data_IF_658755647854
#
_entry.id   IF_658755647854
#
_cell.length_a   1.000
_cell.length_b   1.000
_cell.length_c   1.000
_cell.angle_alpha   90.00
_cell.angle_beta   90.00
_cell.angle_gamma   90.00
#
_symmetry.space_group_name_H-M   'P 1'
#
loop_
_entity.id
_entity.type
_entity.pdbx_description
1 polymer ?
#
# COMPACT_ATOMS: atom_id res chain seq x y z
N UNK A 1 -40.15 46.94 -4.91
CA UNK A 1 -39.84 45.45 -3.64
C UNK A 1 -39.98 44.67 -3.40
N UNK A 2 -40.53 43.77 -4.67
CA UNK A 2 -40.36 41.99 -5.09
C UNK A 2 -38.99 41.60 -5.54
N UNK A 3 -38.56 42.48 -6.26
CA UNK A 3 -37.64 42.26 -7.08
C UNK A 3 -36.12 42.16 -6.04
N UNK A 4 -36.16 43.10 -4.60
CA UNK A 4 -35.25 42.77 -4.07
C UNK A 4 -35.16 41.56 -3.16
N UNK A 5 -36.12 40.84 -3.08
CA UNK A 5 -35.99 40.28 -2.21
C UNK A 5 -35.84 38.80 -2.87
N UNK A 6 -36.10 38.56 -4.03
CA UNK A 6 -35.81 37.33 -4.61
C UNK A 6 -34.02 37.30 -5.05
N UNK A 7 -33.67 38.07 -5.27
CA UNK A 7 -32.09 38.23 -5.08
C UNK A 7 -31.53 38.38 -4.20
N UNK A 8 -32.53 38.30 -2.81
CA UNK A 8 -31.60 38.13 -1.83
C UNK A 8 -31.50 36.58 -1.14
N UNK A 9 -32.56 36.08 -1.79
CA UNK A 9 -33.08 34.58 -1.67
C UNK A 9 -32.15 33.92 -2.67
N UNK A 10 -31.88 33.93 -3.95
CA UNK A 10 -31.05 33.73 -4.55
C UNK A 10 -29.59 34.25 -4.40
N UNK A 11 -28.82 34.78 -3.76
CA UNK A 11 -27.39 35.02 -3.12
C UNK A 11 -27.27 34.21 -2.25
N UNK A 12 -28.47 34.20 -1.21
CA UNK A 12 -28.44 33.52 -0.18
C UNK A 12 -28.18 31.89 -0.07
N UNK A 13 -29.18 31.34 -1.23
CA UNK A 13 -29.20 30.38 -1.99
C UNK A 13 -27.87 29.65 -2.95
N UNK A 14 -27.34 30.80 -3.68
CA UNK A 14 -26.20 30.77 -3.82
C UNK A 14 -24.73 30.18 -3.20
N UNK A 15 -24.82 30.89 -2.13
CA UNK A 15 -24.12 30.54 -0.88
C UNK A 15 -24.22 29.54 -0.13
N UNK A 16 -25.39 29.17 0.02
CA UNK A 16 -26.02 27.83 0.42
C UNK A 16 -25.01 26.23 -0.67
N UNK A 17 -25.22 26.71 -2.25
CA UNK A 17 -24.89 26.13 -2.74
C UNK A 17 -23.56 25.82 -3.07
N UNK A 18 -22.49 27.19 -2.44
CA UNK A 18 -21.41 26.97 -2.31
C UNK A 18 -21.09 26.28 -0.83
N UNK A 19 -21.29 25.15 -0.80
CA UNK A 19 -21.49 24.11 0.33
C UNK A 19 -20.55 24.40 1.20
N UNK A 20 -20.00 24.55 2.33
CA UNK A 20 -19.44 25.02 3.51
C UNK A 20 -18.46 23.58 3.20
N UNK A 21 -17.50 23.67 2.92
CA UNK A 21 -16.60 22.54 2.76
C UNK A 21 -15.80 22.17 4.70
N UNK A 22 -16.29 21.52 5.18
CA UNK A 22 -15.97 21.53 6.53
C UNK A 22 -14.99 20.71 6.15
N UNK A 23 -13.94 21.63 6.87
CA UNK A 23 -12.53 20.96 6.95
C UNK A 23 -12.50 20.43 8.30
N UNK A 24 -12.19 19.15 8.33
CA UNK A 24 -12.21 18.28 9.26
C UNK A 24 -10.82 18.13 9.50
N UNK A 25 -10.10 17.92 10.86
CA UNK A 25 -9.02 17.64 11.51
C UNK A 25 -9.06 16.44 12.40
N UNK A 26 -8.52 15.47 11.67
CA UNK A 26 -7.88 14.48 12.44
C UNK A 26 -6.55 14.48 13.20
N UNK A 27 -6.09 13.95 14.08
CA UNK A 27 -5.26 14.05 15.01
C UNK A 27 -5.23 12.15 15.56
N UNK A 28 -3.63 11.68 14.90
CA UNK A 28 -3.14 10.48 15.90
C UNK A 28 -1.98 10.64 16.22
N UNK A 29 -1.60 9.52 17.95
CA UNK A 29 -0.21 10.08 18.42
C UNK A 29 0.02 8.45 18.60
N UNK A 30 1.74 8.08 19.11
CA UNK A 30 2.11 7.04 19.05
C UNK A 30 1.98 6.34 20.49
N UNK A 31 0.94 7.50 21.49
CA UNK A 31 0.41 6.45 22.74
C UNK A 31 -0.05 5.92 22.55
N UNK A 32 0.04 4.65 23.28
CA UNK A 32 -1.19 3.47 22.90
C UNK A 32 -2.39 3.86 24.16
N UNK A 33 -3.19 3.88 23.56
CA UNK A 33 -4.65 3.77 24.23
C UNK A 33 -4.99 2.58 25.24
N UNK A 34 -5.95 2.43 26.10
CA UNK A 34 -6.35 1.57 27.00
C UNK A 34 -7.55 0.62 26.50
N UNK A 35 -8.83 1.46 25.66
CA UNK A 35 -9.62 1.09 25.72
C UNK A 35 -9.60 0.01 24.31
N UNK A 36 -10.01 -0.58 24.42
CA UNK A 36 -10.31 -2.03 23.05
C UNK A 36 -10.78 -1.45 22.29
N UNK A 37 -10.75 -1.55 20.85
CA UNK A 37 -11.07 -0.98 20.20
C UNK A 37 -12.68 -1.59 19.61
N UNK A 38 -13.84 -0.92 19.38
CA UNK A 38 -14.72 -1.68 19.19
C UNK A 38 -14.91 -2.34 17.67
N UNK A 39 -15.89 -3.36 17.74
CA UNK A 39 -15.70 -4.33 16.66
C UNK A 39 -16.05 -3.76 14.92
N UNK A 40 -14.93 -4.00 14.25
CA UNK A 40 -15.20 -2.69 13.08
C UNK A 40 -16.27 -2.69 12.12
N UNK A 41 -17.23 -4.07 12.26
CA UNK A 41 -18.60 -3.39 11.40
C UNK A 41 -19.45 -2.33 12.35
N UNK A 42 -19.04 -2.31 13.90
CA UNK A 42 -19.65 -1.68 14.64
C UNK A 42 -19.25 0.41 14.44
N UNK A 43 -17.99 -0.19 13.81
CA UNK A 43 -16.82 1.05 13.64
C UNK A 43 -17.44 1.74 12.70
N UNK A 44 -18.08 1.16 11.98
CA UNK A 44 -18.88 1.91 10.15
C UNK A 44 -20.31 1.73 10.56
N UNK A 45 -21.09 1.49 11.47
CA UNK A 45 -22.22 1.80 12.11
C UNK A 45 -23.01 0.39 11.43
N UNK A 46 -22.29 -0.77 11.18
CA UNK A 46 -23.21 -2.04 10.52
C UNK A 46 -23.48 -2.79 11.73
N UNK A 47 -24.64 -3.37 12.22
CA UNK A 47 -25.11 -3.76 13.57
C UNK A 47 -24.45 -5.35 13.51
N UNK A 48 -24.80 -5.89 11.93
CA UNK A 48 -23.46 -7.50 12.08
C UNK A 48 -22.62 -6.95 11.21
N UNK A 49 -21.75 -8.57 11.00
CA UNK A 49 -20.61 -8.15 10.02
C UNK A 49 -21.38 -8.64 8.57
N UNK A 50 -21.01 -8.04 7.21
CA UNK A 50 -21.70 -8.13 6.64
C UNK A 50 -20.07 -8.49 5.12
N UNK A 51 -20.22 -9.20 4.11
CA UNK A 51 -19.51 -8.48 3.27
C UNK A 51 -18.20 -8.94 3.12
N UNK A 52 -17.46 -7.81 2.45
CA UNK A 52 -15.67 -7.94 2.59
C UNK A 52 -15.39 -7.59 4.16
N UNK A 53 -16.23 -7.36 5.12
CA UNK A 53 -15.51 -6.65 6.31
C UNK A 53 -14.42 -7.88 7.00
N UNK A 54 -14.55 -8.67 6.67
CA UNK A 54 -13.48 -9.72 7.33
C UNK A 54 -12.09 -9.62 6.60
N UNK A 55 -12.13 -9.08 5.32
CA UNK A 55 -10.75 -8.82 4.50
C UNK A 55 -10.43 -7.32 4.74
N UNK A 56 -11.50 -6.49 4.99
CA UNK A 56 -10.62 -5.24 5.44
C UNK A 56 -10.30 -5.35 7.05
N UNK A 57 -10.73 -5.93 8.14
CA UNK A 57 -10.34 -6.29 9.26
C UNK A 57 -8.64 -6.87 9.60
N UNK A 58 -8.76 -7.51 8.37
CA UNK A 58 -7.42 -8.75 8.45
C UNK A 58 -6.04 -7.43 7.65
N UNK A 59 -6.83 -7.16 6.60
CA UNK A 59 -5.82 -5.91 6.20
C UNK A 59 -5.43 -4.56 6.47
N UNK A 60 -6.19 -4.01 8.04
CA UNK A 60 -5.97 -3.04 8.47
C UNK A 60 -5.41 -3.27 9.82
N UNK A 61 -4.68 -4.92 10.02
CA UNK A 61 -4.69 -5.48 11.29
C UNK A 61 -5.61 -4.80 12.90
N UNK A 62 -6.72 -5.27 12.29
CA UNK A 62 -7.96 -4.63 13.17
C UNK A 62 -7.82 -5.12 14.64
N UNK A 63 -7.57 -6.38 14.92
CA UNK A 63 -8.12 -7.60 15.83
C UNK A 63 -6.71 -7.67 16.62
N UNK A 64 -5.45 -7.46 16.32
CA UNK A 64 -4.29 -7.95 16.90
C UNK A 64 -3.26 -6.63 16.32
N UNK A 65 -3.84 -5.35 16.15
CA UNK A 65 -3.07 -3.97 16.36
C UNK A 65 -3.27 -3.44 17.68
N UNK A 66 -2.32 -2.82 18.16
CA UNK A 66 -1.93 -1.92 19.14
C UNK A 66 -2.93 -0.51 19.25
N UNK A 67 -4.14 -0.67 19.81
CA UNK A 67 -4.50 0.77 19.50
C UNK A 67 -4.10 2.50 19.93
N UNK A 68 -3.88 3.08 18.90
CA UNK A 68 -3.35 4.53 19.48
C UNK A 68 -4.56 5.80 19.45
N UNK A 69 -3.97 6.57 20.51
CA UNK A 69 -5.04 8.05 20.76
C UNK A 69 -5.58 8.30 18.96
N UNK A 70 -6.54 8.76 19.09
CA UNK A 70 -7.41 9.30 17.64
C UNK A 70 -8.14 10.38 18.20
N UNK A 71 -7.81 11.67 17.38
CA UNK A 71 -8.86 12.63 18.43
C UNK A 71 -9.43 13.15 16.88
N UNK A 72 -10.92 13.22 16.76
CA UNK A 72 -12.07 13.91 15.64
C UNK A 72 -12.18 15.11 15.96
N UNK A 73 -12.74 15.84 15.29
CA UNK A 73 -13.07 17.50 15.45
C UNK A 73 -14.39 17.16 15.43
N UNK A 74 -14.76 16.53 14.86
CA UNK A 74 -16.62 16.33 14.32
C UNK A 74 -17.00 14.80 14.79
N UNK A 75 -17.92 15.03 15.39
CA UNK A 75 -19.00 13.75 15.84
C UNK A 75 -19.18 12.88 15.12
N UNK A 76 -19.69 14.03 13.66
CA UNK A 76 -19.84 13.09 12.12
C UNK A 76 -18.94 11.73 11.58
N UNK A 77 -17.67 12.31 12.08
CA UNK A 77 -16.66 11.37 11.56
C UNK A 77 -15.86 10.69 12.46
N UNK A 78 -15.98 9.56 12.66
CA UNK A 78 -15.48 8.05 13.48
C UNK A 78 -14.30 8.47 12.67
N UNK A 79 -13.49 7.86 14.13
CA UNK A 79 -11.75 7.76 13.48
C UNK A 79 -11.24 7.01 14.73
N UNK A 80 -10.34 5.79 14.11
CA UNK A 80 -9.64 5.15 15.21
C UNK A 80 -8.50 4.63 14.14
N UNK A 81 -6.83 4.74 14.89
CA UNK A 81 -5.83 4.45 14.80
C UNK A 81 -5.10 3.30 15.39
N UNK A 82 -4.19 2.52 14.56
CA UNK A 82 -3.57 1.45 15.22
C UNK A 82 -2.21 1.12 14.70
N UNK A 83 -1.58 0.17 15.83
CA UNK A 83 -0.14 0.01 15.26
C UNK A 83 -0.41 -1.36 15.16
N UNK A 84 0.10 -1.82 13.96
CA UNK A 84 0.68 -3.43 14.09
C UNK A 84 2.72 -3.25 13.95
N UNK A 85 3.20 -3.57 15.03
CA UNK A 85 4.52 -3.70 14.48
C UNK A 85 5.36 -2.03 13.87
N UNK A 86 5.44 -1.77 12.39
CA UNK A 86 5.69 -0.90 12.02
C UNK A 86 4.70 -0.29 10.72
N UNK A 87 3.64 -1.04 10.54
CA UNK A 87 2.66 -0.49 9.85
C UNK A 87 1.71 -0.18 10.98
N UNK A 88 1.33 1.06 10.72
CA UNK A 88 0.12 2.22 11.49
C UNK A 88 -1.16 2.43 10.03
N UNK A 89 -2.43 2.27 10.68
CA UNK A 89 -3.47 2.39 10.25
C UNK A 89 -4.37 3.56 11.09
N UNK A 90 -5.10 4.37 9.56
CA UNK A 90 -6.19 4.85 10.29
C UNK A 90 -7.09 4.55 9.63
N UNK A 91 -8.47 4.24 10.05
CA UNK A 91 -10.01 4.54 9.73
C UNK A 91 -10.35 5.56 10.15
N UNK A 92 -11.31 5.95 9.09
CA UNK A 92 -12.00 7.12 9.04
C UNK A 92 -13.60 6.51 8.37
N UNK A 93 -14.60 7.17 9.14
CA UNK A 93 -15.58 6.39 8.69
C UNK A 93 -16.70 8.15 8.75
N UNK A 94 -16.95 8.50 7.28
CA UNK A 94 -17.97 9.60 7.60
C UNK A 94 -19.40 9.27 7.43
N UNK A 95 -20.54 9.83 9.07
CA UNK A 95 -22.17 9.38 8.55
C UNK A 95 -22.53 10.58 8.67
N UNK A 96 -21.87 11.60 7.42
CA UNK A 96 -22.51 12.86 7.76
C UNK A 96 -23.47 12.57 5.78
N UNK A 97 -24.37 13.16 5.83
CA UNK A 97 -24.67 12.78 4.77
C UNK A 97 -24.22 13.96 3.22
N UNK A 98 -23.19 14.34 4.04
CA UNK A 98 -21.98 15.14 3.40
C UNK A 98 -20.69 15.12 3.01
N UNK A 99 -20.35 15.23 1.67
CA UNK A 99 -19.05 15.07 1.21
C UNK A 99 -17.54 15.97 2.38
N UNK A 100 -17.04 15.08 3.19
CA UNK A 100 -16.11 15.62 4.08
C UNK A 100 -14.65 15.91 3.73
N UNK A 101 -14.27 16.98 3.74
CA UNK A 101 -12.22 17.09 3.87
C UNK A 101 -11.85 16.99 5.05
N UNK A 102 -11.08 16.27 4.95
CA UNK A 102 -10.15 15.62 6.42
C UNK A 102 -8.98 16.04 5.97
N UNK A 103 -8.38 16.94 7.35
CA UNK A 103 -6.68 16.54 7.29
C UNK A 103 -6.44 15.74 8.45
N UNK A 104 -5.51 14.73 8.17
CA UNK A 104 -4.97 13.98 9.10
C UNK A 104 -3.59 14.91 9.30
N UNK A 105 -3.46 14.35 10.56
CA UNK A 105 -1.63 14.89 10.93
C UNK A 105 -1.35 13.36 12.37
N UNK A 106 -0.32 13.47 12.02
CA UNK A 106 0.47 12.67 13.32
C UNK A 106 1.80 12.35 12.96
N UNK A 107 2.38 11.43 13.58
CA UNK A 107 3.67 11.01 13.64
C UNK A 107 4.30 10.20 13.24
N UNK A 108 4.87 9.81 12.33
CA UNK A 108 5.78 8.47 11.88
C UNK A 108 7.10 8.45 11.76
N UNK A 109 8.04 7.44 12.78
CA UNK A 109 9.27 7.73 12.80
C UNK A 109 10.27 7.32 11.87
N UNK A 110 11.62 7.84 11.61
CA UNK A 110 12.06 7.78 10.26
C UNK A 110 12.15 6.52 9.86
N UNK A 111 11.79 6.57 8.60
CA UNK A 111 11.58 5.28 7.78
C UNK A 111 10.91 5.65 6.11
N UNK A 112 11.07 4.70 5.64
CA UNK A 112 10.07 4.47 3.67
C UNK A 112 8.66 4.18 4.03
N UNK A 113 8.17 4.71 3.61
CA UNK A 113 6.68 4.24 4.12
C UNK A 113 6.09 4.10 2.35
N UNK A 114 5.44 2.67 2.28
CA UNK A 114 3.93 3.32 1.41
C UNK A 114 2.62 4.01 2.24
N UNK A 115 2.16 4.65 1.12
CA UNK A 115 0.96 4.79 1.52
C UNK A 115 -0.33 4.16 1.08
N UNK A 116 -0.91 3.08 1.69
CA UNK A 116 -2.02 2.21 1.55
C UNK A 116 -3.45 2.92 1.17
N UNK A 117 -4.47 2.53 0.68
CA UNK A 117 -5.87 3.67 0.93
C UNK A 117 -7.16 2.54 0.13
N UNK A 118 -7.75 2.32 1.31
CA UNK A 118 -8.87 1.23 0.98
C UNK A 118 -10.37 2.46 1.11
N UNK A 119 -11.04 2.34 -0.31
CA UNK A 119 -12.12 3.17 0.10
C UNK A 119 -12.87 2.17 0.61
N UNK A 120 -14.18 2.35 1.10
CA UNK A 120 -15.45 1.90 1.64
C UNK A 120 -16.83 2.55 1.22
N UNK A 121 -17.66 1.63 0.47
CA UNK A 121 -18.97 1.92 0.51
C UNK A 121 -19.84 2.26 2.03
N UNK A 122 -21.12 2.45 1.94
CA UNK A 122 -21.76 2.28 3.15
C UNK A 122 -22.54 1.36 3.64
N UNK A 123 -21.95 0.21 3.13
CA UNK A 123 -22.16 -1.23 3.73
C UNK A 123 -20.92 -2.00 3.75
N UNK A 124 -19.80 -0.83 4.39
CA UNK A 124 -18.14 -1.47 4.11
C UNK A 124 -17.62 -2.44 3.22
N UNK A 125 -18.10 -2.91 1.97
CA UNK A 125 -17.44 -3.11 0.79
C UNK A 125 -16.63 -2.64 0.60
N UNK A 126 -15.55 -3.65 -0.50
CA UNK A 126 -13.92 -2.62 -0.63
C UNK A 126 -14.30 -2.16 -2.07
N UNK A 127 -14.44 -0.86 -2.51
CA UNK A 127 -14.51 -0.35 -3.98
C UNK A 127 -13.32 -0.10 -4.29
N UNK A 128 -12.24 0.49 -4.04
CA UNK A 128 -10.48 0.71 -4.37
C UNK A 128 -9.63 0.67 -3.20
N UNK A 129 -8.82 0.24 -3.98
CA UNK A 129 -7.09 0.29 -2.99
C UNK A 129 -6.43 0.80 -4.42
N UNK A 130 -5.73 1.81 -3.33
CA UNK A 130 -4.64 2.60 -3.96
C UNK A 130 -3.62 2.79 -3.29
N UNK A 131 -2.38 2.12 -3.61
CA UNK A 131 -1.14 2.49 -3.11
C UNK A 131 -0.28 3.11 -3.75
N UNK A 132 0.00 4.72 -2.88
CA UNK A 132 0.71 5.99 -3.23
C UNK A 132 1.93 5.28 -2.49
N UNK A 133 2.92 5.93 -3.11
CA UNK A 133 4.34 5.91 -2.54
C UNK A 133 5.15 6.77 -2.50
N UNK A 134 6.54 7.11 -1.73
CA UNK A 134 7.16 7.74 -1.39
C UNK A 134 7.17 8.72 -0.39
N UNK A 135 6.42 8.17 0.90
CA UNK A 135 6.42 8.68 1.85
C UNK A 135 8.06 8.32 2.66
N UNK A 136 9.28 9.68 2.80
CA UNK A 136 10.57 9.16 3.31
C UNK A 136 9.82 10.18 4.76
N UNK A 137 10.24 9.89 5.58
CA UNK A 137 10.63 10.20 7.18
C UNK A 137 12.35 10.37 7.07
N UNK A 138 13.13 11.28 7.81
CA UNK A 138 14.22 11.72 7.60
C UNK A 138 14.95 11.31 9.50
N UNK A 139 13.71 12.15 9.81
CA UNK A 139 13.69 12.36 11.30
C UNK A 139 12.66 11.63 12.42
N UNK A 140 12.78 11.45 13.28
CA UNK A 140 11.18 11.15 14.18
C UNK A 140 10.60 12.56 14.98
N UNK A 141 9.72 12.27 15.02
CA UNK A 141 8.82 13.12 15.04
C UNK A 141 8.45 13.93 14.17
N UNK A 142 8.38 14.02 12.84
CA UNK A 142 7.82 14.97 11.81
C UNK A 142 6.64 14.60 11.42
N UNK A 143 5.85 15.55 11.61
CA UNK A 143 4.37 15.35 11.28
C UNK A 143 3.67 14.90 9.60
N UNK A 144 3.44 13.76 9.57
CA UNK A 144 2.67 13.54 8.49
C UNK A 144 1.26 14.26 8.47
N UNK A 145 0.99 15.27 7.45
CA UNK A 145 0.06 16.22 7.17
C UNK A 145 -0.28 15.11 5.87
N UNK A 146 -1.77 14.71 5.78
CA UNK A 146 -2.49 14.46 4.17
C UNK A 146 -3.83 14.86 4.68
N UNK A 147 -4.26 15.84 3.10
CA UNK A 147 -5.66 15.93 3.62
C UNK A 147 -6.40 14.41 2.46
N UNK A 148 -7.39 14.16 2.84
CA UNK A 148 -8.71 12.95 1.95
C UNK A 148 -9.79 13.92 1.96
N UNK A 149 -10.41 12.95 1.18
CA UNK A 149 -11.95 13.53 0.80
C UNK A 149 -12.31 12.46 0.69
N UNK A 150 -13.46 12.22 2.07
CA UNK A 150 -14.60 11.18 2.26
C UNK A 150 -16.12 11.22 1.79
N UNK A 151 -16.53 10.55 0.94
CA UNK A 151 -17.78 11.18 0.54
C UNK A 151 -18.98 11.24 1.52
N UNK A 152 -20.11 11.24 1.41
CA UNK A 152 -21.26 10.98 2.49
C UNK A 152 -21.43 9.15 2.81
N UNK A 153 -21.83 8.94 4.08
CA UNK A 153 -21.34 7.54 4.00
C UNK A 153 -20.19 6.37 3.61
N UNK A 154 -19.72 6.91 3.63
CA UNK A 154 -18.33 5.92 3.54
C UNK A 154 -17.20 6.18 4.12
N UNK A 155 -16.70 4.90 4.26
CA UNK A 155 -15.33 4.76 4.72
C UNK A 155 -13.77 4.84 4.10
N UNK A 156 -13.12 5.13 4.52
CA UNK A 156 -11.49 5.34 4.26
C UNK A 156 -10.48 4.80 5.46
N UNK A 157 -9.79 3.23 4.94
CA UNK A 157 -8.77 3.00 5.53
C UNK A 157 -7.15 3.28 4.94
N UNK A 158 -6.29 3.85 6.01
CA UNK A 158 -5.50 4.27 5.50
C UNK A 158 -4.45 3.79 6.07
N UNK A 159 -3.15 3.03 4.91
CA UNK A 159 -2.12 2.15 5.88
C UNK A 159 -0.95 2.96 5.69
N UNK A 160 0.13 3.36 6.87
CA UNK A 160 1.57 3.66 6.28
C UNK A 160 2.23 2.37 6.83
N UNK A 161 3.03 1.90 5.50
CA UNK A 161 3.95 0.58 6.10
C UNK A 161 4.87 0.55 5.80
N UNK A 162 5.80 0.78 6.85
CA UNK A 162 7.22 0.94 7.09
C UNK A 162 8.39 -0.23 6.26
N UNK A 163 8.83 -0.25 4.96
CA UNK A 163 9.67 -1.47 3.93
C UNK A 163 10.31 -1.68 4.61
N UNK A 164 11.30 -1.04 5.18
CA UNK A 164 12.68 -1.61 5.54
C UNK A 164 12.61 -2.68 7.00
N UNK A 165 11.62 -2.82 7.32
CA UNK A 165 11.38 -3.75 8.57
C UNK A 165 11.14 -4.99 7.50
N UNK A 166 10.11 -4.87 6.90
CA UNK A 166 9.68 -6.03 5.64
C UNK A 166 10.60 -6.71 4.93
N UNK A 167 12.34 -5.58 4.45
CA UNK A 167 13.07 -6.47 3.88
C UNK A 167 13.83 -7.24 4.92
N UNK A 168 14.09 -6.41 5.92
CA UNK A 168 14.92 -7.26 7.18
C UNK A 168 14.36 -8.31 7.64
N UNK A 169 13.25 -8.68 8.01
CA UNK A 169 12.47 -9.56 7.85
C UNK A 169 13.05 -10.57 7.08
N UNK A 170 12.12 -10.79 5.23
CA UNK A 170 12.31 -11.29 4.66
C UNK A 170 13.40 -12.09 4.43
N UNK A 171 14.96 -11.00 4.60
CA UNK A 171 16.09 -11.32 4.16
C UNK A 171 16.58 -12.17 5.49
N UNK A 172 16.50 -11.76 6.30
CA UNK A 172 17.00 -13.20 7.97
C UNK A 172 16.34 -14.09 7.01
N UNK A 173 15.01 -14.17 6.68
CA UNK A 173 14.33 -15.50 6.85
C UNK A 173 14.76 -16.15 5.24
N UNK A 174 15.33 -15.67 4.44
CA UNK A 174 16.11 -16.08 3.52
C UNK A 174 17.46 -16.83 3.56
N UNK A 175 18.04 -15.95 4.40
CA UNK A 175 19.31 -16.25 5.06
C UNK A 175 19.41 -17.62 5.58
N UNK A 176 18.47 -18.00 6.26
CA UNK A 176 18.28 -19.03 7.33
C UNK A 176 17.78 -19.60 6.57
N UNK A 177 16.51 -19.73 5.49
CA UNK A 177 16.14 -21.31 4.83
C UNK A 177 17.44 -21.66 4.12
N UNK A 178 18.66 -21.07 3.46
CA UNK A 178 19.90 -21.23 2.10
C UNK A 178 20.54 -22.37 3.81
N UNK A 179 20.60 -21.09 4.73
CA UNK A 179 21.62 -22.38 5.55
C UNK A 179 21.04 -23.64 6.40
N UNK A 180 19.95 -23.42 6.34
CA UNK A 180 19.17 -24.83 6.78
C UNK A 180 18.84 -25.78 5.33
N UNK A 181 19.20 -25.46 4.50
CA UNK A 181 18.81 -26.44 3.67
C UNK A 181 19.54 -27.61 3.15
N UNK A 182 19.39 -28.72 2.67
CA UNK A 182 19.80 -29.96 3.15
C UNK A 182 20.31 -29.98 0.93
N UNK A 183 20.86 -28.74 0.55
CA UNK A 183 21.21 -28.43 -0.35
C UNK A 183 22.89 -29.12 -0.94
N UNK A 184 23.28 -29.12 -1.71
CA UNK A 184 24.44 -30.26 -2.57
C UNK A 184 25.99 -29.00 -1.96
N UNK A 185 26.51 -28.81 -1.82
CA UNK A 185 27.72 -27.57 -1.19
C UNK A 185 27.99 -27.34 -2.06
N UNK A 186 28.06 -27.34 -3.12
CA UNK A 186 28.60 -26.74 -4.65
C UNK A 186 27.03 -25.80 -4.50
N UNK A 187 25.83 -25.95 -4.84
CA UNK A 187 24.82 -25.17 -4.34
C UNK A 187 24.37 -24.22 -3.74
N UNK A 188 25.09 -25.11 -2.59
CA UNK A 188 24.71 -23.99 -1.14
C UNK A 188 26.14 -22.69 -1.24
N UNK A 189 27.09 -23.10 -1.30
CA UNK A 189 28.17 -22.22 -1.68
C UNK A 189 27.94 -21.25 -3.31
N UNK A 190 27.23 -21.15 -3.77
CA UNK A 190 26.39 -20.61 -5.13
C UNK A 190 25.62 -19.46 -4.33
N UNK A 191 24.32 -20.49 -3.48
CA UNK A 191 23.22 -19.63 -2.74
C UNK A 191 24.23 -18.55 -1.53
N UNK A 192 24.66 -19.28 -1.22
CA UNK A 192 25.35 -18.09 0.06
C UNK A 192 26.58 -16.90 -0.51
N UNK A 193 26.94 -17.39 -1.78
CA UNK A 193 27.80 -15.90 -2.80
C UNK A 193 26.47 -15.05 -3.09
N UNK A 194 25.59 -15.46 -3.25
CA UNK A 194 24.69 -14.19 -4.18
C UNK A 194 23.86 -13.86 -2.66
N UNK A 195 23.77 -14.43 -1.71
CA UNK A 195 22.93 -13.99 -0.35
C UNK A 195 24.52 -13.09 0.36
N UNK A 196 25.27 -13.01 0.15
CA UNK A 196 26.73 -12.22 0.78
C UNK A 196 26.83 -10.86 0.12
N UNK A 197 26.21 -11.32 -1.42
CA UNK A 197 26.02 -9.79 -2.39
C UNK A 197 24.98 -8.98 -2.18
N UNK A 198 23.74 -9.94 -1.49
CA UNK A 198 22.70 -8.64 -0.90
C UNK A 198 22.38 -8.15 -0.37
N UNK A 199 23.55 -8.98 0.98
CA UNK A 199 23.83 -8.52 2.37
C UNK A 199 24.57 -6.98 1.81
N UNK A 200 25.81 -7.16 1.39
CA UNK A 200 26.41 -6.35 0.78
C UNK A 200 26.08 -4.77 0.44
N UNK A 201 24.87 -4.92 -0.28
CA UNK A 201 24.16 -4.25 -1.22
C UNK A 201 22.77 -3.82 -0.36
N UNK A 202 22.41 -4.51 0.45
CA UNK A 202 21.57 -3.61 1.45
C UNK A 202 22.41 -2.98 2.77
N UNK A 203 23.59 -2.67 3.12
CA UNK A 203 24.43 -2.26 3.73
C UNK A 203 24.58 -0.89 3.31
N UNK A 204 25.07 -0.82 2.20
CA UNK A 204 25.69 -0.12 0.80
C UNK A 204 24.79 1.17 0.67
N UNK A 205 23.34 0.13 0.41
CA UNK A 205 21.96 1.20 -0.14
C UNK A 205 21.10 1.89 1.30
N UNK A 206 21.22 1.30 2.47
CA UNK A 206 20.95 1.67 3.87
C UNK A 206 21.99 2.91 4.27
N UNK A 207 22.91 2.96 3.89
CA UNK A 207 23.72 3.88 3.99
C UNK A 207 23.41 5.12 3.13
N UNK A 208 23.47 5.08 2.07
CA UNK A 208 22.85 5.64 0.59
C UNK A 208 21.37 6.53 1.17
N UNK A 209 20.53 5.82 1.45
CA UNK A 209 19.26 6.10 1.92
C UNK A 209 19.50 7.21 2.77
N UNK A 210 20.11 7.03 4.07
CA UNK A 210 20.68 7.59 5.65
C UNK A 210 21.10 9.18 4.82
N UNK A 211 21.87 8.96 3.76
CA UNK A 211 22.26 10.17 3.24
C UNK A 211 21.21 11.17 1.99
N UNK A 212 20.28 10.49 2.24
CA UNK A 212 19.15 10.99 0.92
C UNK A 212 19.83 10.68 -0.48
N UNK A 213 19.96 9.95 -0.71
CA UNK A 213 20.72 9.78 -1.78
C UNK A 213 19.71 8.09 -2.57
N UNK A 214 18.23 8.76 -2.68
CA UNK A 214 17.06 7.95 -3.15
C UNK A 214 17.72 6.98 -4.24
N UNK A 215 17.63 7.82 -5.57
CA UNK A 215 18.37 7.13 -6.91
C UNK A 215 19.05 6.09 -6.36
N UNK A 216 20.48 6.49 -5.84
CA UNK A 216 21.23 5.07 -5.32
C UNK A 216 21.36 4.25 -4.76
N UNK A 217 20.14 4.72 -3.37
CA UNK A 217 19.44 3.14 -3.26
C UNK A 217 18.58 2.81 -3.96
N UNK A 218 17.57 3.04 -4.81
CA UNK A 218 17.00 2.36 -5.46
C UNK A 218 17.71 1.26 -6.27
N UNK A 219 18.53 2.01 -7.18
CA UNK A 219 19.93 1.09 -7.95
C UNK A 219 20.42 0.04 -7.72
N UNK A 220 20.80 0.16 -5.93
CA UNK A 220 21.01 -1.12 -5.10
C UNK A 220 19.97 -2.07 -4.79
N UNK A 221 18.60 -1.36 -4.58
CA UNK A 221 17.48 -2.36 -4.78
C UNK A 221 17.27 -2.70 -5.91
N UNK A 222 17.34 -2.46 -6.80
CA UNK A 222 17.28 -3.25 -8.29
C UNK A 222 18.52 -4.46 -8.54
N UNK A 223 19.64 -4.35 -7.91
CA UNK A 223 20.86 -5.41 -8.06
C UNK A 223 20.70 -6.25 -6.71
N UNK A 224 19.86 -6.23 -5.98
CA UNK A 224 19.40 -7.29 -4.58
C UNK A 224 18.41 -7.92 -5.75
N UNK A 225 17.10 -7.73 -5.86
CA UNK A 225 16.50 -7.94 -6.81
C UNK A 225 17.02 -8.94 -8.12
N UNK A 226 17.61 -8.68 -8.40
CA UNK A 226 18.37 -9.33 -9.43
C UNK A 226 19.21 -10.81 -9.10
N UNK A 227 19.73 -10.51 -7.65
CA UNK A 227 20.42 -11.41 -6.97
C UNK A 227 19.63 -12.23 -6.28
N UNK A 228 18.21 -11.75 -5.56
CA UNK A 228 17.55 -12.71 -5.17
C UNK A 228 16.63 -13.46 -5.66
N UNK A 229 16.60 -12.88 -7.03
CA UNK A 229 16.03 -13.61 -8.51
C UNK A 229 16.66 -14.71 -8.90
N UNK A 230 18.25 -14.54 -8.69
CA UNK A 230 19.16 -15.72 -9.33
C UNK A 230 18.70 -16.72 -8.36
N UNK A 231 18.96 -16.37 -6.37
CA UNK A 231 18.17 -17.39 -5.62
C UNK A 231 17.24 -18.19 -5.91
N UNK A 232 15.69 -17.76 -6.22
CA UNK A 232 14.74 -18.08 -6.80
C UNK A 232 15.12 -19.36 -7.63
N UNK A 233 15.77 -18.75 -8.98
CA UNK A 233 15.60 -19.33 -10.05
C UNK A 233 16.92 -20.74 -9.88
N UNK A 234 17.70 -20.93 -8.77
CA UNK A 234 18.15 -22.00 -8.49
C UNK A 234 17.78 -23.31 -7.56
N UNK A 235 17.08 -22.25 -6.60
CA UNK A 235 16.40 -23.00 -5.92
C UNK A 235 14.90 -23.67 -6.80
N UNK A 236 14.33 -22.87 -7.09
CA UNK A 236 13.08 -23.66 -8.40
C UNK A 236 13.68 -24.95 -9.11
N UNK A 237 15.01 -25.03 -8.96
CA UNK A 237 15.11 -26.48 -9.95
C UNK A 237 15.26 -27.52 -9.08
N UNK A 238 14.71 -27.70 -7.62
CA UNK A 238 15.58 -28.40 -6.83
C UNK A 238 13.97 -28.49 -5.99
N UNK A 239 13.22 -29.58 -5.67
CA UNK A 239 12.02 -29.61 -5.22
C UNK A 239 12.65 -29.62 -3.70
N UNK A 240 13.71 -30.52 -3.24
CA UNK A 240 14.43 -29.52 -1.67
C UNK A 240 14.81 -28.71 -1.32
N UNK A 241 14.85 -27.28 -2.33
CA UNK A 241 14.94 -25.96 -1.98
C UNK A 241 13.28 -25.23 -1.94
N UNK A 242 12.46 -25.99 -1.92
CA UNK A 242 10.90 -25.06 -2.39
C UNK A 242 11.24 -24.00 -0.77
N UNK A 243 11.75 -24.30 0.29
CA UNK A 243 11.22 -23.12 1.22
C UNK A 243 11.98 -21.96 0.75
N UNK A 244 13.60 -22.39 0.33
CA UNK A 244 14.40 -21.40 -0.56
C UNK A 244 13.58 -20.52 -1.19
N UNK A 245 13.03 -20.88 -2.11
CA UNK A 245 11.91 -20.52 -3.48
C UNK A 245 11.10 -19.99 -2.95
N UNK A 246 10.44 -20.14 -1.86
CA UNK A 246 9.71 -19.61 -0.85
C UNK A 246 9.92 -18.07 -0.75
N UNK A 247 10.73 -18.25 0.65
CA UNK A 247 11.44 -16.99 0.46
C UNK A 247 11.81 -16.15 0.10
N UNK A 248 12.76 -16.76 -1.43
CA UNK A 248 13.14 -15.62 -1.98
C UNK A 248 12.13 -14.81 -2.90
N UNK A 249 11.12 -15.02 -2.94
CA UNK A 249 9.49 -14.92 -3.49
C UNK A 249 9.64 -13.93 -2.69
N UNK A 250 9.63 -13.69 -1.57
CA UNK A 250 8.74 -13.10 0.04
C UNK A 250 9.71 -11.96 -0.43
N UNK A 251 11.07 -12.33 -0.31
CA UNK A 251 12.13 -11.40 -0.38
C UNK A 251 11.73 -10.11 -2.10
N UNK A 252 11.64 -11.02 -3.00
CA UNK A 252 11.46 -10.06 -4.01
C UNK A 252 9.95 -9.19 -3.74
N UNK A 253 8.82 -9.85 -3.61
CA UNK A 253 8.00 -8.91 -3.52
C UNK A 253 8.38 -7.71 -2.27
N UNK A 254 8.90 -7.98 -1.10
CA UNK A 254 9.66 -6.95 -0.41
C UNK A 254 10.29 -5.88 -0.74
N UNK A 255 11.38 -6.11 -1.79
CA UNK A 255 12.35 -5.54 -2.58
C UNK A 255 12.00 -4.70 -3.58
N UNK A 256 10.05 -5.17 -4.33
CA UNK A 256 9.76 -4.65 -5.00
C UNK A 256 8.93 -3.36 -4.79
N UNK A 257 8.06 -3.55 -3.02
CA UNK A 257 7.42 -2.74 -2.72
C UNK A 257 8.62 -1.74 -1.97
N UNK A 258 9.95 -1.54 -1.39
CA UNK A 258 10.48 -0.60 -1.20
C UNK A 258 11.03 0.22 -2.83
N UNK A 259 11.21 -0.54 -4.17
CA UNK A 259 11.93 0.10 -5.27
C UNK A 259 10.29 0.94 -5.13
N UNK A 260 9.23 0.73 -5.22
CA UNK A 260 8.53 1.03 -5.46
C UNK A 260 7.86 2.37 -4.89
N UNK A 261 8.26 2.57 -3.61
CA UNK A 261 8.35 3.35 -2.81
C UNK A 261 9.08 4.39 -2.61
N UNK A 262 10.39 4.09 -3.33
CA UNK A 262 11.63 4.55 -3.03
C UNK A 262 11.44 5.58 -4.63
N UNK A 263 11.08 4.45 -5.59
CA UNK A 263 9.89 5.65 -7.26
C UNK A 263 9.51 6.10 -7.92
N UNK A 264 8.32 6.37 -6.48
CA UNK A 264 7.38 7.23 -6.30
C UNK A 264 6.05 6.11 -7.70
N UNK A 265 5.78 4.87 -7.79
CA UNK A 265 5.03 4.34 -8.39
C UNK A 265 3.88 4.37 -7.74
N UNK A 266 2.52 4.76 -8.20
CA UNK A 266 1.24 4.93 -7.99
C UNK A 266 0.19 4.13 -8.45
N UNK A 267 -0.38 2.89 -7.55
CA UNK A 267 -1.36 1.87 -8.27
C UNK A 267 -2.48 2.04 -7.36
N UNK A 268 -3.25 2.39 -8.61
CA UNK A 268 -5.01 2.22 -7.48
C UNK A 268 -5.63 1.44 -8.86
N UNK A 269 -6.48 0.86 -7.80
CA UNK A 269 -7.53 -0.92 -8.59
C UNK A 269 -8.68 -0.53 -7.94
N UNK A 270 -9.90 -0.61 -8.72
CA UNK A 270 -11.15 -0.87 -8.26
C UNK A 270 -11.59 -1.77 -8.93
N UNK A 271 -12.81 -2.22 -8.34
CA UNK A 271 -13.53 -3.39 -8.62
C UNK A 271 -14.82 -3.06 -8.53
N UNK A 272 -15.24 -3.83 -9.77
CA UNK A 272 -17.33 -3.53 -10.29
C UNK A 272 -17.01 -5.21 -10.51
N UNK A 273 -18.41 -5.54 -10.33
CA UNK A 273 -18.79 -6.43 -10.99
C UNK A 273 -18.70 -7.11 -12.21
N UNK A 274 -18.16 -6.15 -13.23
CA UNK A 274 -18.29 -6.27 -14.54
C UNK A 274 -16.62 -6.17 -15.14
N UNK A 275 -15.80 -6.01 -14.16
CA UNK A 275 -14.85 -4.81 -14.71
C UNK A 275 -13.61 -4.58 -13.73
N UNK A 276 -12.18 -5.04 -13.40
CA UNK A 276 -11.69 -4.51 -12.63
C UNK A 276 -10.76 -3.55 -13.56
N UNK A 277 -10.08 -2.73 -12.84
CA UNK A 277 -9.88 -1.03 -13.51
C UNK A 277 -8.50 -0.85 -12.75
N UNK A 278 -7.73 -1.00 -13.36
CA UNK A 278 -5.87 -0.38 -12.72
C UNK A 278 -5.34 0.95 -13.25
N UNK A 279 -5.52 1.42 -12.30
CA UNK A 279 -4.37 2.75 -13.04
C UNK A 279 -3.41 2.91 -12.40
N UNK A 280 -1.96 3.48 -13.41
CA UNK A 280 -0.71 3.31 -12.42
C UNK A 280 -0.38 4.72 -13.01
N UNK A 281 0.27 5.19 -12.31
CA UNK A 281 0.90 6.91 -12.37
C UNK A 281 2.65 6.58 -12.22
N UNK A 282 3.00 7.31 -12.82
CA UNK A 282 4.37 7.20 -12.74
C UNK A 282 4.74 8.76 -12.04
N UNK A 283 4.55 8.52 -10.32
CA UNK A 283 4.76 9.66 -9.68
C UNK A 283 6.10 10.21 -9.43
N UNK A 284 6.75 9.87 -10.05
CA UNK A 284 8.57 9.66 -9.76
C UNK A 284 8.74 10.97 -11.12
N UNK A 285 10.50 10.67 -10.70
CA UNK A 285 11.09 11.20 -11.34
C UNK A 285 11.51 10.99 -13.05
N UNK A 286 11.86 9.36 -13.02
CA UNK A 286 12.42 8.86 -13.76
C UNK A 286 11.35 8.12 -15.13
N UNK A 287 12.20 8.12 -16.62
CA UNK A 287 11.40 7.22 -17.30
C UNK A 287 11.33 6.22 -16.99
N UNK A 288 10.49 5.01 -17.40
CA UNK A 288 9.90 3.75 -17.50
C UNK A 288 10.42 2.99 -18.66
N UNK A 289 11.20 1.92 -18.87
CA UNK A 289 11.18 1.59 -20.36
C UNK A 289 9.80 0.81 -20.64
N UNK A 290 9.25 0.37 -19.66
CA UNK A 290 8.38 -0.60 -19.52
C UNK A 290 7.24 -0.65 -18.47
N UNK A 291 5.81 -0.78 -18.39
CA UNK A 291 4.95 -0.96 -17.54
C UNK A 291 4.41 -2.30 -18.22
N UNK A 292 3.77 -3.32 -17.39
CA UNK A 292 2.86 -4.26 -17.61
C UNK A 292 1.61 -4.37 -16.81
N UNK A 293 0.57 -4.80 -17.09
CA UNK A 293 -0.78 -4.90 -15.94
C UNK A 293 -0.74 -6.58 -16.32
N UNK A 294 -1.38 -7.33 -15.13
CA UNK A 294 -1.74 -8.69 -15.26
C UNK A 294 -2.39 -8.82 -14.56
N UNK A 295 -4.00 -9.46 -14.69
CA UNK A 295 -4.68 -10.43 -13.72
C UNK A 295 -3.64 -11.70 -13.27
N UNK A 296 -3.30 -11.82 -11.60
CA UNK A 296 -2.73 -12.96 -11.38
C UNK A 296 -3.63 -14.20 -11.83
N UNK A 297 -2.77 -15.33 -12.46
CA UNK A 297 -3.50 -16.30 -13.12
C UNK A 297 -4.61 -16.20 -14.36
N UNK A 298 -3.73 -14.93 -14.62
CA UNK A 298 -4.72 -14.74 -16.45
C UNK A 298 -3.69 -15.21 -17.39
N UNK A 299 -3.96 -15.44 -17.87
CA UNK A 299 -2.86 -16.17 -19.60
C UNK A 299 -2.01 -14.71 -20.15
N UNK A 300 -1.08 -15.00 -20.88
CA UNK A 300 -0.18 -13.96 -21.42
C UNK A 300 -0.74 -13.00 -22.01
N UNK A 301 -1.70 -13.76 -22.81
CA UNK A 301 -2.35 -12.84 -23.50
C UNK A 301 -3.38 -11.83 -23.37
N UNK A 302 -3.81 -11.64 -21.92
CA UNK A 302 -4.47 -10.54 -21.25
C UNK A 302 -3.81 -9.82 -20.62
N UNK A 303 -2.53 -9.12 -20.97
CA UNK A 303 -1.84 -8.28 -20.65
C UNK A 303 -1.58 -7.01 -21.17
N UNK A 304 -1.47 -5.99 -20.82
CA UNK A 304 -1.24 -4.86 -21.36
C UNK A 304 0.51 -4.25 -20.98
N UNK A 305 0.95 -3.52 -22.16
CA UNK A 305 2.27 -3.07 -22.03
C UNK A 305 2.34 -2.15 -22.74
N UNK A 306 2.93 -0.96 -21.86
CA UNK A 306 3.17 0.30 -22.28
C UNK A 306 4.83 0.43 -22.38
N UNK A 307 5.34 1.31 -22.83
CA UNK A 307 6.91 1.23 -23.34
C UNK A 307 6.71 3.06 -23.16
N UNK A 308 7.95 2.90 -22.40
CA UNK A 308 8.54 4.59 -22.07
C UNK A 308 7.56 5.83 -21.70
N UNK A 309 7.40 5.18 -19.91
CA UNK A 309 5.84 5.66 -19.46
C UNK A 309 6.94 6.89 -19.05
N UNK A 310 6.28 8.30 -18.90
CA UNK A 310 7.03 9.35 -18.86
C UNK A 310 6.83 9.75 -17.28
N UNK A 311 7.20 10.84 -16.40
CA UNK A 311 6.95 10.84 -15.19
C UNK A 311 5.55 11.94 -15.51
N UNK A 312 4.89 11.61 -14.32
CA UNK A 312 3.31 12.06 -14.32
C UNK A 312 2.38 11.52 -15.45
N UNK A 313 3.20 10.77 -16.35
CA UNK A 313 1.92 9.73 -17.38
C UNK A 313 1.06 8.68 -16.55
N UNK A 314 -0.03 8.96 -17.00
CA UNK A 314 -1.18 7.69 -16.14
C UNK A 314 -1.59 7.18 -17.13
N UNK A 315 -1.43 5.43 -16.59
CA UNK A 315 -2.21 4.42 -17.55
C UNK A 315 -2.75 3.54 -17.17
N UNK A 316 -3.56 3.25 -17.87
CA UNK A 316 -4.64 2.18 -17.43
C UNK A 316 -4.87 1.43 -18.29
N UNK A 317 -6.13 0.45 -17.55
CA UNK A 317 -6.51 -0.92 -18.03
C UNK A 317 -7.28 -1.34 -17.84
N UNK A 318 -8.32 -2.23 -18.14
CA UNK A 318 -9.59 -2.90 -17.61
C UNK A 318 -9.68 -4.22 -17.93
N UNK A 319 -9.60 -5.04 -16.98
CA UNK A 319 -9.86 -6.50 -17.62
C UNK A 319 -11.42 -7.26 -16.96
N UNK A 320 -11.65 -8.09 -17.61
CA UNK A 320 -12.81 -8.60 -16.89
C UNK A 320 -12.21 -10.08 -15.90
N UNK A 321 -12.99 -9.33 -14.65
CA UNK A 321 -13.01 -10.47 -13.52
C UNK A 321 -12.95 -11.87 -13.41
N UNK A 322 -11.87 -12.38 -13.40
CA UNK A 322 -12.27 -14.24 -13.35
C UNK A 322 -13.27 -15.01 -12.96
N UNK A 323 -14.06 -15.99 -13.08
CA UNK A 323 -15.01 -16.59 -13.26
C UNK A 323 -15.12 -16.80 -11.68
N UNK A 324 -15.93 -16.40 -10.46
CA UNK A 324 -15.77 -16.96 -9.04
C UNK A 324 -15.14 -15.60 -8.65
N UNK A 325 -14.20 -14.80 -9.17
CA UNK A 325 -13.72 -13.77 -8.45
C UNK A 325 -13.82 -12.25 -8.42
N UNK A 326 -14.22 -12.03 -7.02
CA UNK A 326 -15.29 -10.77 -6.78
C UNK A 326 -13.33 -9.58 -6.59
N UNK A 327 -12.61 -10.10 -6.06
CA UNK A 327 -11.34 -9.11 -5.81
C UNK A 327 -9.89 -9.74 -6.83
N UNK A 328 -9.82 -9.98 -8.02
CA UNK A 328 -8.70 -10.37 -8.44
C UNK A 328 -7.28 -9.81 -8.42
N UNK A 329 -6.74 -10.19 -7.55
CA UNK A 329 -4.93 -10.08 -7.47
C UNK A 329 -4.16 -9.26 -9.03
N UNK A 330 -4.38 -8.19 -8.64
CA UNK A 330 -3.29 -7.26 -9.85
C UNK A 330 -1.69 -7.52 -9.68
N UNK A 331 -1.51 -7.64 -10.66
CA UNK A 331 0.55 -7.52 -10.56
C UNK A 331 0.70 -6.63 -12.01
N UNK A 332 1.36 -5.55 -10.93
CA UNK A 332 2.14 -4.36 -11.73
C UNK A 332 3.41 -4.57 -12.04
N UNK A 333 3.80 -5.16 -13.25
CA UNK A 333 5.58 -4.82 -13.46
C UNK A 333 6.10 -3.66 -14.03
N UNK A 334 6.53 -3.05 -13.57
CA UNK A 334 7.62 -2.02 -14.22
C UNK A 334 9.10 -2.14 -14.91
N UNK A 335 9.66 -1.88 -15.39
CA UNK A 335 11.11 -2.14 -15.82
C UNK A 335 11.27 -0.87 -16.23
N UNK A 336 12.57 -0.54 -15.56
CA UNK A 336 13.54 1.09 -15.17
C UNK A 336 14.39 0.88 -16.16
N UNK A 337 15.22 1.59 -16.16
CA UNK A 337 16.40 2.12 -17.20
C UNK A 337 17.63 0.51 -16.59
N UNK A 338 17.70 0.75 -15.29
CA UNK A 338 18.86 -0.02 -14.83
C UNK A 338 17.64 -1.60 -13.80
N UNK A 339 16.77 -1.47 -14.26
CA UNK A 339 16.17 -2.47 -13.15
C UNK A 339 14.84 -3.06 -12.89
N UNK A 340 13.98 -3.91 -12.40
CA UNK A 340 12.81 -3.92 -12.63
C UNK A 340 12.05 -3.92 -11.04
N UNK A 341 10.92 -3.59 -10.87
CA UNK A 341 9.90 -4.17 -9.98
C UNK A 341 8.51 -4.78 -10.70
N UNK A 342 8.07 -5.71 -9.16
CA UNK A 342 6.84 -6.05 -9.40
C UNK A 342 6.06 -5.95 -8.47
N UNK A 343 4.96 -5.45 -8.26
CA UNK A 343 3.94 -4.86 -7.32
C UNK A 343 2.94 -6.28 -7.17
N UNK A 344 2.53 -6.69 -6.48
CA UNK A 344 1.25 -7.48 -6.05
C UNK A 344 0.36 -6.38 -5.30
N UNK A 345 -1.17 -6.14 -6.03
CA UNK A 345 -1.74 -5.29 -5.10
C UNK A 345 -3.21 -6.34 -5.03
N UNK A 346 -3.55 -6.28 -3.82
CA UNK A 346 -4.42 -7.40 -2.97
C UNK A 346 -5.11 -7.04 -1.81
N UNK A 347 -5.92 -7.44 -1.67
CA UNK A 347 -6.76 -7.03 -0.49
C UNK A 347 -6.90 -8.07 0.43
N UNK A 348 -6.64 -8.86 0.18
CA UNK A 348 -6.59 -11.19 0.83
C UNK A 348 -5.25 -11.16 1.17
N UNK A 349 -4.27 -10.70 1.20
CA UNK A 349 -2.69 -11.45 1.45
C UNK A 349 -1.70 -10.70 1.98
N UNK A 350 -2.39 -9.79 3.09
CA UNK A 350 -2.15 -8.86 4.24
C UNK A 350 -2.35 -9.93 5.29
N UNK A 351 -1.34 -10.80 5.48
CA UNK A 351 -1.16 -11.64 6.88
C UNK A 351 -1.55 -13.21 7.22
N UNK A 352 -1.83 -13.87 5.61
CA UNK A 352 -1.55 -15.28 5.81
C UNK A 352 0.45 -15.84 6.23
N UNK A 353 0.38 -15.17 7.11
CA UNK A 353 2.19 -16.29 7.94
C UNK A 353 0.90 -17.36 8.78
N UNK A 354 -0.27 -18.24 8.21
CA UNK A 354 -0.35 -19.34 8.76
C UNK A 354 -0.15 -20.54 8.10
#
# INVERSE_FOLDING_TARGET
MKFLAASILLSVGCLHVAWAQVEEKVKWYPQSAQTPLVPFHQFVGATEPAGDLAAVVRWAGWDDGETLLCDSSDEQLRAAALRQERTWTLALWNSSPQKLRVTIEGELPAGVYTVERLTLTRGGEIVAFERRNGLLQYGAGRKVQRTEWLQADTGLVLRFAERRQQIDKTLVGLRRSIWQSKAPAGVLSRLASLMREVDNHWRQSMARLRGGNVRMTARGVHRMLFLVSGIRAVASQQAALKEVADEADAAIDALSELSSALLNVAVGVSWDDKAVKVTVINAGSELWKALRFALEDSAEGDTVVLANVRPMERAEASFQPPDGQTMPVVVVSVLFNNGYSRLRVSCRDVGSDE
#
